data_IF_490951991306
#
_entry.id   IF_490951991306
#
_cell.length_a   1.000
_cell.length_b   1.000
_cell.length_c   1.000
_cell.angle_alpha   90.00
_cell.angle_beta   90.00
_cell.angle_gamma   90.00
#
_symmetry.space_group_name_H-M   'P 1'
#
loop_
_entity.id
_entity.type
_entity.pdbx_description
1 polymer ?
#
# COMPACT_ATOMS: atom_id res chain seq x y z
N UNK A 1 15.68 5.07 29.38
CA UNK A 1 15.97 3.82 28.55
C UNK A 1 14.72 3.42 27.88
N UNK A 2 13.33 3.69 27.89
CA UNK A 2 12.65 3.33 27.16
C UNK A 2 12.21 4.49 25.84
N UNK A 3 12.01 5.38 26.13
CA UNK A 3 11.82 6.18 25.09
C UNK A 3 12.66 6.08 23.99
N UNK A 4 14.08 6.28 24.30
CA UNK A 4 14.96 5.99 23.35
C UNK A 4 15.08 4.53 22.20
N UNK A 5 14.00 3.71 22.60
CA UNK A 5 13.99 2.40 21.48
C UNK A 5 13.00 2.57 21.12
N UNK A 6 12.20 3.47 21.65
CA UNK A 6 10.80 3.79 20.30
C UNK A 6 11.14 4.58 18.99
N UNK A 7 11.93 5.33 19.73
CA UNK A 7 12.16 6.47 18.63
C UNK A 7 13.48 5.77 17.54
N UNK A 8 13.90 4.97 18.19
CA UNK A 8 14.85 4.27 16.79
C UNK A 8 14.33 3.46 16.24
N UNK A 9 13.27 2.56 16.83
CA UNK A 9 12.17 1.74 15.40
C UNK A 9 11.40 2.35 14.39
N UNK A 10 11.07 3.91 14.83
CA UNK A 10 10.31 4.85 14.14
C UNK A 10 11.46 5.17 13.29
N UNK A 11 13.13 5.37 13.49
CA UNK A 11 13.52 6.22 12.42
C UNK A 11 14.68 5.04 11.41
N UNK A 12 14.83 3.73 11.73
CA UNK A 12 14.85 3.34 10.81
C UNK A 12 13.66 2.46 9.98
N UNK A 13 12.70 2.82 9.98
CA UNK A 13 11.34 2.76 9.09
C UNK A 13 11.52 3.87 8.27
N UNK A 14 12.05 3.52 7.45
CA UNK A 14 11.91 4.56 5.98
C UNK A 14 10.56 4.66 5.08
N UNK A 15 9.65 3.90 5.56
CA UNK A 15 8.54 3.39 5.53
C UNK A 15 7.40 4.39 6.01
N UNK A 16 7.17 5.46 7.36
CA UNK A 16 6.34 6.02 7.48
C UNK A 16 5.47 7.11 6.34
N UNK A 17 5.52 5.90 5.04
CA UNK A 17 4.32 6.71 4.45
C UNK A 17 2.85 6.05 5.45
N UNK A 18 2.30 7.25 5.89
CA UNK A 18 0.88 6.25 6.64
C UNK A 18 -0.04 5.77 5.52
N UNK A 19 -0.02 4.62 5.75
CA UNK A 19 -1.27 4.02 5.45
C UNK A 19 -2.29 4.39 6.46
N UNK A 20 -2.62 5.29 7.16
CA UNK A 20 -3.18 5.44 8.30
C UNK A 20 -4.72 4.80 8.09
N UNK A 21 -4.71 3.87 8.58
CA UNK A 21 -6.19 3.29 8.36
C UNK A 21 -5.94 1.84 7.45
N UNK A 22 -5.07 1.36 7.08
CA UNK A 22 -4.85 -0.02 6.68
C UNK A 22 -4.38 -1.14 7.51
N UNK A 23 -5.85 -1.84 7.31
CA UNK A 23 -6.03 -3.07 8.70
C UNK A 23 -5.45 -4.02 7.46
N UNK A 24 -4.40 -4.05 6.69
CA UNK A 24 -3.69 -5.58 6.06
C UNK A 24 -4.97 -6.69 5.50
N UNK A 25 -5.62 -5.98 5.42
CA UNK A 25 -7.12 -7.22 5.14
C UNK A 25 -6.44 -7.64 3.82
N UNK A 26 -5.98 -7.81 2.97
CA UNK A 26 -5.73 -8.48 2.03
C UNK A 26 -6.22 -8.18 0.43
N UNK A 27 -7.60 -7.62 0.52
CA UNK A 27 -8.49 -7.78 -0.66
C UNK A 27 -7.73 -7.25 -1.42
N UNK A 28 -7.00 -6.09 -1.78
CA UNK A 28 -6.11 -4.96 -2.92
C UNK A 28 -5.37 -6.01 -3.41
N UNK A 29 -4.55 -6.42 -2.82
CA UNK A 29 -3.79 -7.86 -3.69
C UNK A 29 -4.01 -9.02 -3.85
N UNK A 30 -4.66 -9.90 -3.44
CA UNK A 30 -5.86 -10.97 -3.88
C UNK A 30 -7.06 -10.86 -4.76
N UNK A 31 -7.35 -9.16 -4.98
CA UNK A 31 -8.30 -9.39 -6.48
C UNK A 31 -7.74 -8.36 -7.75
N UNK A 32 -6.74 -7.94 -7.38
CA UNK A 32 -6.01 -7.12 -7.71
C UNK A 32 -4.17 -7.27 -7.95
N UNK A 33 -3.57 -8.84 -8.03
CA UNK A 33 -2.35 -8.77 -7.75
C UNK A 33 -1.50 -8.31 -9.36
N UNK A 34 -2.02 -7.91 -10.11
CA UNK A 34 -1.05 -7.16 -10.94
C UNK A 34 -0.27 -5.95 -10.88
N UNK A 35 -1.39 -5.00 -10.02
CA UNK A 35 -1.16 -3.76 -9.67
C UNK A 35 -0.67 -3.42 -8.19
N UNK A 36 -1.49 -4.62 -7.09
CA UNK A 36 -1.04 -4.46 -5.50
C UNK A 36 -0.35 -5.44 -5.34
N UNK A 37 0.87 -5.76 -4.75
CA UNK A 37 1.47 -6.72 -3.96
C UNK A 37 1.77 -6.73 -1.99
N UNK A 38 1.84 -7.49 -1.37
CA UNK A 38 1.78 -7.28 -0.20
C UNK A 38 3.36 -6.92 0.19
N UNK A 39 3.73 -6.44 0.87
CA UNK A 39 5.02 -5.65 1.23
C UNK A 39 5.87 -7.31 1.99
N UNK A 40 7.13 -7.52 1.58
CA UNK A 40 7.29 -9.10 1.83
C UNK A 40 7.80 -8.38 3.47
N UNK A 41 8.78 -7.29 3.91
CA UNK A 41 8.62 -7.00 5.37
C UNK A 41 8.04 -6.67 6.13
N UNK A 42 6.90 -5.85 5.67
CA UNK A 42 5.45 -5.97 6.03
C UNK A 42 4.32 -6.81 6.17
N UNK A 43 2.83 -6.41 6.50
CA UNK A 43 1.96 -6.62 6.04
C UNK A 43 1.02 -6.03 5.32
N UNK A 44 1.34 -5.23 4.95
CA UNK A 44 0.65 -3.82 4.06
C UNK A 44 0.66 -3.92 2.82
N UNK A 45 -0.82 -3.68 1.92
CA UNK A 45 -0.29 -3.39 0.25
C UNK A 45 0.61 -2.10 -0.11
N UNK A 46 1.14 -2.66 -1.02
CA UNK A 46 2.03 -1.77 -1.84
C UNK A 46 1.53 -1.66 -3.58
N UNK A 47 2.04 -1.00 -4.33
CA UNK A 47 2.00 -0.85 -5.40
C UNK A 47 2.99 -2.12 -5.98
N UNK A 48 2.81 -2.88 -7.22
CA UNK A 48 3.36 -3.35 -7.84
C UNK A 48 4.61 -2.38 -8.33
N UNK A 49 6.29 -2.80 -8.27
CA UNK A 49 7.34 -1.85 -8.26
C UNK A 49 7.26 -1.50 -9.91
N UNK A 50 7.25 -2.26 -10.94
CA UNK A 50 7.17 -2.22 -12.31
C UNK A 50 6.16 -0.70 -12.36
N UNK A 51 4.61 -0.30 -11.80
CA UNK A 51 3.68 0.57 -11.67
C UNK A 51 4.21 1.88 -10.42
N UNK A 52 5.23 1.73 -9.83
CA UNK A 52 5.53 2.96 -9.17
C UNK A 52 6.19 4.23 -9.33
N UNK A 53 5.65 5.10 -8.79
CA UNK A 53 5.84 6.72 -9.73
C UNK A 53 6.45 7.06 -8.85
N UNK A 54 6.68 6.80 -7.17
CA UNK A 54 7.28 7.38 -6.12
C UNK A 54 7.31 6.28 -4.62
N UNK A 55 6.21 6.71 -4.23
CA UNK A 55 6.12 5.73 -2.44
C UNK A 55 5.46 4.44 -2.64
N UNK A 56 6.14 4.03 -1.71
CA UNK A 56 5.42 2.26 -2.27
C UNK A 56 3.90 2.37 -2.60
N UNK A 57 2.63 3.03 -2.04
CA UNK A 57 1.60 3.50 -2.46
C UNK A 57 1.26 4.26 -3.55
N UNK A 58 2.40 4.89 -3.89
CA UNK A 58 1.75 5.73 -5.33
C UNK A 58 2.25 5.18 -6.74
N UNK A 59 1.47 5.30 -7.91
CA UNK A 59 1.88 4.47 -8.92
C UNK A 59 0.95 4.67 -10.29
N UNK A 60 1.06 4.43 -11.25
CA UNK A 60 0.44 4.82 -12.42
C UNK A 60 -0.33 3.37 -13.03
N UNK A 61 -1.31 3.40 -13.26
CA UNK A 61 -2.33 1.88 -13.53
C UNK A 61 -2.24 1.89 -14.90
N UNK A 62 -1.63 1.25 -16.33
CA UNK A 62 -1.54 1.07 -17.09
C UNK A 62 -3.35 0.58 -17.52
N UNK A 63 -3.57 1.39 -19.16
CA UNK A 63 -4.86 0.83 -19.00
C UNK A 63 -5.93 -0.54 -18.79
N UNK A 64 -4.90 -1.01 -19.58
CA UNK A 64 -5.65 -2.89 -18.75
C UNK A 64 -5.98 -3.21 -17.39
N UNK A 65 -4.97 -2.09 -16.46
CA UNK A 65 -5.43 -2.62 -14.91
C UNK A 65 -6.19 -1.69 -14.24
N UNK A 66 -7.13 -0.46 -15.10
CA UNK A 66 -7.72 0.85 -14.51
C UNK A 66 -9.03 0.19 -13.63
N UNK A 67 -9.72 -0.39 -14.67
CA UNK A 67 -11.38 -1.57 -13.75
C UNK A 67 -10.65 -2.27 -13.02
N UNK A 68 -9.73 -2.73 -12.83
CA UNK A 68 -9.07 -3.72 -11.42
C UNK A 68 -8.90 -2.53 -10.09
N UNK A 69 -8.06 -1.37 -10.40
CA UNK A 69 -7.92 -0.61 -9.64
C UNK A 69 -9.26 0.25 -9.44
N UNK A 70 -9.90 1.09 -9.88
CA UNK A 70 -11.12 1.32 -9.36
C UNK A 70 -12.08 0.09 -8.59
N UNK A 71 -12.27 -0.91 -8.96
CA UNK A 71 -13.16 -1.98 -8.25
C UNK A 71 -12.33 -2.12 -6.98
N UNK A 72 -10.85 -2.37 -6.74
CA UNK A 72 -10.20 -2.49 -5.27
C UNK A 72 -10.24 -0.92 -4.29
N UNK A 73 -10.44 -0.06 -5.29
CA UNK A 73 -11.03 1.13 -4.22
C UNK A 73 -12.30 1.44 -3.93
N UNK A 74 -13.08 1.07 -4.53
CA UNK A 74 -14.39 0.77 -4.04
C UNK A 74 -14.70 -0.95 -3.38
N UNK A 75 -13.96 -1.67 -3.17
CA UNK A 75 -13.82 -3.03 -2.15
C UNK A 75 -13.22 -2.78 -1.24
N UNK A 76 -12.61 -1.15 -0.69
CA UNK A 76 -11.63 -1.30 0.52
C UNK A 76 -12.15 -1.00 1.72
N UNK A 77 -12.53 -1.90 2.60
CA UNK A 77 -13.52 -1.91 3.79
C UNK A 77 -13.16 -0.59 4.98
N UNK A 78 -11.99 0.33 4.19
CA UNK A 78 -11.57 1.57 5.05
C UNK A 78 -11.37 2.59 4.28
N UNK A 79 -11.53 2.39 2.89
CA UNK A 79 -11.54 3.59 2.04
C UNK A 79 -9.97 4.17 2.10
N UNK A 80 -9.40 3.51 1.69
CA UNK A 80 -7.94 4.13 1.67
C UNK A 80 -7.32 4.44 -0.02
N UNK A 81 -7.78 3.48 -0.52
CA UNK A 81 -7.19 3.35 -2.05
C UNK A 81 -7.63 4.85 -2.81
N UNK A 82 -7.25 5.33 -3.00
CA UNK A 82 -7.80 6.86 -3.66
C UNK A 82 -6.98 6.94 -5.39
N UNK A 83 -8.54 6.74 -6.29
CA UNK A 83 -7.99 6.90 -7.90
C UNK A 83 -8.53 8.67 -8.47
N UNK A 84 -7.21 8.49 -9.08
CA UNK A 84 -7.65 10.44 -9.37
C UNK A 84 -7.30 10.67 -11.33
#
# INVERSE_FOLDING_TARGET
MVEDLYLKEAINDESIDRRDGCISCGACWESCPEFFEQNPDGNFSMIVEKYRSGELGEGEAPEDLIDCVIKVSDDCPIEIIHVS
#
